data_IF_106389527140
#
_entry.id   IF_106389527140
#
_cell.length_a   1.000
_cell.length_b   1.000
_cell.length_c   1.000
_cell.angle_alpha   90.00
_cell.angle_beta   90.00
_cell.angle_gamma   90.00
#
_symmetry.space_group_name_H-M   'P 1'
#
loop_
_entity.id
_entity.type
_entity.pdbx_description
1 polymer ?
#
# COMPACT_ATOMS: atom_id res chain seq x y z
N UNK A 1 2.49 9.20 39.70
CA UNK A 1 1.90 10.35 38.57
C UNK A 1 2.47 10.46 37.17
N UNK A 2 1.19 9.87 36.51
CA UNK A 2 1.33 9.39 35.23
C UNK A 2 0.89 11.01 34.50
N UNK A 3 2.53 11.18 33.74
CA UNK A 3 1.77 12.25 32.43
C UNK A 3 2.71 11.70 31.40
N UNK A 4 2.07 11.80 30.35
CA UNK A 4 2.38 11.71 29.24
C UNK A 4 1.11 12.48 28.58
N UNK A 5 1.65 13.95 27.71
CA UNK A 5 1.02 14.46 27.35
C UNK A 5 -0.06 13.91 26.06
N UNK A 6 -1.20 14.04 25.84
CA UNK A 6 -1.88 14.12 23.63
C UNK A 6 -1.44 15.90 23.36
N UNK A 7 -0.84 15.47 22.71
CA UNK A 7 -1.07 16.88 21.53
C UNK A 7 -0.28 16.52 20.42
N UNK A 8 -0.86 16.96 19.64
CA UNK A 8 -0.36 17.03 18.17
C UNK A 8 -1.06 17.13 17.16
N UNK A 9 -2.79 17.79 17.17
CA UNK A 9 -3.06 18.37 15.81
C UNK A 9 -1.79 19.58 15.43
N UNK A 10 -0.99 19.16 14.73
CA UNK A 10 -0.04 19.89 13.49
C UNK A 10 -1.16 21.96 13.59
N UNK A 11 -0.74 22.61 13.58
CA UNK A 11 -0.98 23.81 12.68
C UNK A 11 -1.00 24.09 10.89
N UNK A 12 -1.96 23.53 10.32
CA UNK A 12 -1.98 23.88 8.99
C UNK A 12 -1.77 25.41 8.73
N UNK A 13 -0.36 24.99 7.76
CA UNK A 13 -0.17 26.70 7.48
C UNK A 13 -1.21 27.08 6.27
N UNK A 14 -1.12 28.33 6.31
CA UNK A 14 -2.28 29.32 5.54
C UNK A 14 -2.11 28.64 4.03
N UNK A 15 -0.92 28.47 3.33
CA UNK A 15 -0.89 27.63 2.37
C UNK A 15 -1.01 26.58 2.18
N UNK A 16 -1.10 25.50 3.28
CA UNK A 16 -2.02 24.27 3.27
C UNK A 16 -3.46 24.57 2.97
N UNK A 17 -3.86 25.38 3.95
CA UNK A 17 -5.55 25.68 3.62
C UNK A 17 -5.77 26.20 2.26
N UNK A 18 -5.01 26.80 1.85
CA UNK A 18 -5.29 27.44 0.24
C UNK A 18 -5.29 26.79 -1.09
N UNK A 19 -4.12 25.29 -1.03
CA UNK A 19 -4.66 24.50 -1.31
C UNK A 19 -5.12 23.15 -1.75
N UNK A 20 -5.74 23.33 -0.11
CA UNK A 20 -7.08 22.48 0.48
C UNK A 20 -8.25 23.26 -0.41
N UNK A 21 -8.07 24.21 -0.24
CA UNK A 21 -9.72 25.00 -0.63
C UNK A 21 -9.51 24.89 -2.77
N UNK A 22 -8.31 25.01 -2.92
CA UNK A 22 -8.11 24.92 -4.47
C UNK A 22 -8.85 23.80 -5.04
N UNK A 23 -8.20 22.67 -4.43
CA UNK A 23 -8.23 21.30 -4.93
C UNK A 23 -9.74 21.10 -4.65
N UNK A 24 -10.16 21.75 -3.51
CA UNK A 24 -12.08 21.37 -3.19
C UNK A 24 -12.67 21.78 -4.22
N UNK A 25 -12.46 23.24 -4.67
CA UNK A 25 -13.11 23.96 -5.68
C UNK A 25 -12.66 22.92 -6.85
N UNK A 26 -11.94 22.59 -7.93
CA UNK A 26 -11.48 21.96 -8.50
C UNK A 26 -12.66 20.58 -8.68
N UNK A 27 -12.27 20.13 -7.85
CA UNK A 27 -13.57 18.68 -7.24
C UNK A 27 -15.15 18.96 -7.62
N UNK A 28 -15.46 20.18 -6.85
CA UNK A 28 -17.12 20.51 -6.79
C UNK A 28 -17.28 20.97 -8.43
N UNK A 29 -16.69 21.42 -9.26
CA UNK A 29 -16.29 22.01 -10.68
C UNK A 29 -16.64 21.15 -11.67
N UNK A 30 -15.31 19.47 -11.10
CA UNK A 30 -15.60 18.73 -11.80
C UNK A 30 -17.43 18.00 -11.76
N UNK A 31 -17.61 17.44 -10.69
CA UNK A 31 -18.73 16.86 -10.30
C UNK A 31 -20.21 17.85 -10.66
N UNK A 32 -19.84 19.09 -10.65
CA UNK A 32 -21.06 19.93 -11.45
C UNK A 32 -20.90 19.38 -12.99
N UNK A 33 -20.33 19.36 -13.30
CA UNK A 33 -20.06 18.35 -15.18
C UNK A 33 -20.72 17.23 -15.75
N UNK A 34 -21.26 16.70 -14.50
CA UNK A 34 -21.33 15.32 -14.30
C UNK A 34 -22.38 14.75 -14.38
N UNK A 35 -23.04 13.67 -14.79
CA UNK A 35 -24.40 13.50 -14.50
C UNK A 35 -24.18 12.21 -13.16
N UNK A 36 -25.00 12.17 -12.30
CA UNK A 36 -25.51 10.93 -11.14
C UNK A 36 -24.59 9.76 -11.47
N UNK A 37 -25.63 9.34 -13.17
CA UNK A 37 -25.03 7.77 -13.38
C UNK A 37 -23.43 8.06 -13.37
N UNK A 38 -22.91 8.93 -13.91
CA UNK A 38 -21.39 8.72 -14.44
C UNK A 38 -20.47 8.61 -13.21
N UNK A 39 -20.86 9.78 -12.12
CA UNK A 39 -20.48 9.92 -10.88
C UNK A 39 -20.64 8.38 -9.99
N UNK A 40 -21.70 7.66 -9.97
CA UNK A 40 -22.37 6.33 -9.51
C UNK A 40 -21.25 5.05 -10.36
N UNK A 41 -20.75 5.24 -11.64
CA UNK A 41 -20.26 4.75 -12.07
C UNK A 41 -18.55 4.17 -11.75
N UNK A 42 -18.08 5.99 -11.84
CA UNK A 42 -17.16 6.07 -11.41
C UNK A 42 -16.67 6.06 -9.84
N UNK A 43 -17.91 5.97 -8.93
CA UNK A 43 -17.77 5.36 -7.43
C UNK A 43 -17.09 3.96 -7.50
N UNK A 44 -18.57 3.15 -8.41
CA UNK A 44 -18.02 1.84 -8.55
C UNK A 44 -16.26 1.20 -9.16
N UNK A 45 -16.21 2.01 -10.00
CA UNK A 45 -14.49 1.86 -10.54
C UNK A 45 -13.59 1.94 -9.65
N UNK A 46 -13.67 2.83 -8.49
CA UNK A 46 -12.36 3.58 -8.05
C UNK A 46 -12.92 2.12 -6.62
N UNK A 47 -13.87 1.92 -5.96
CA UNK A 47 -14.44 0.93 -5.19
C UNK A 47 -13.71 -0.40 -5.39
N UNK A 48 -13.83 -0.58 -6.59
CA UNK A 48 -13.29 -1.97 -7.53
C UNK A 48 -12.00 -1.53 -7.18
N UNK A 49 -11.23 -1.04 -7.59
CA UNK A 49 -9.79 -0.62 -7.89
C UNK A 49 -9.50 -0.75 -6.64
N UNK A 50 -9.49 0.08 -5.43
CA UNK A 50 -9.53 0.11 -3.79
C UNK A 50 -9.60 -1.65 -3.46
N UNK A 51 -10.42 -2.22 -3.67
CA UNK A 51 -10.15 -3.76 -3.34
C UNK A 51 -8.95 -3.91 -4.33
N UNK A 52 -8.62 -4.15 -5.08
CA UNK A 52 -7.48 -5.00 -5.66
C UNK A 52 -6.23 -4.39 -5.54
N UNK A 53 -6.29 -3.20 -4.95
CA UNK A 53 -4.79 -2.74 -4.57
C UNK A 53 -4.82 -3.48 -3.07
N UNK A 54 -5.97 -3.44 -2.20
CA UNK A 54 -5.86 -3.72 -0.63
C UNK A 54 -5.58 -5.32 -1.03
N UNK A 55 -6.27 -6.21 -2.24
CA UNK A 55 -5.79 -7.42 -1.93
C UNK A 55 -4.36 -7.83 -2.36
N UNK A 56 -3.85 -6.49 -3.15
CA UNK A 56 -2.07 -6.82 -3.57
C UNK A 56 -1.15 -6.46 -2.02
N UNK A 57 -1.72 -5.57 -1.46
CA UNK A 57 -1.11 -4.96 -0.25
C UNK A 57 -1.30 -6.13 0.53
N UNK A 58 -2.47 -6.64 0.60
CA UNK A 58 -2.15 -8.36 1.91
C UNK A 58 -1.49 -9.23 1.25
N UNK A 59 -1.45 -9.15 0.42
CA UNK A 59 -0.50 -10.51 -0.51
C UNK A 59 1.11 -10.10 -0.06
N UNK A 60 1.24 -9.17 -0.40
CA UNK A 60 2.90 -9.06 -0.32
C UNK A 60 3.15 -8.68 1.10
N UNK A 61 2.11 -8.35 1.87
CA UNK A 61 2.74 -8.15 3.57
C UNK A 61 2.35 -9.63 4.00
N UNK A 62 1.97 -10.49 3.83
CA UNK A 62 2.42 -11.79 3.64
C UNK A 62 3.34 -12.61 3.90
N UNK A 63 3.27 -12.71 2.08
CA UNK A 63 4.72 -12.86 1.67
C UNK A 63 6.08 -12.70 2.64
N UNK A 64 6.26 -11.10 3.06
CA UNK A 64 7.30 -10.70 3.83
C UNK A 64 7.12 -10.79 4.85
N UNK A 65 5.93 -11.62 6.00
CA UNK A 65 6.02 -11.84 6.71
C UNK A 65 6.27 -13.45 7.04
N UNK A 66 6.04 -13.99 6.16
CA UNK A 66 6.35 -15.35 6.14
C UNK A 66 8.05 -15.73 5.74
N UNK A 67 8.37 -14.94 4.97
CA UNK A 67 9.88 -14.80 4.76
C UNK A 67 10.53 -14.53 5.96
N UNK A 68 9.76 -13.50 6.75
CA UNK A 68 10.84 -13.00 8.14
C UNK A 68 10.75 -14.28 9.20
N UNK A 69 9.55 -14.73 9.25
CA UNK A 69 9.35 -16.18 9.91
C UNK A 69 10.30 -17.04 9.61
N UNK A 70 9.81 -17.64 8.69
CA UNK A 70 10.81 -18.67 7.60
C UNK A 70 12.55 -18.20 7.86
N UNK A 71 12.81 -17.41 7.67
CA UNK A 71 14.44 -16.71 7.94
C UNK A 71 14.86 -16.47 9.18
N UNK A 72 14.04 -16.43 10.14
CA UNK A 72 13.92 -16.64 11.66
C UNK A 72 14.92 -18.16 12.36
N UNK A 73 13.55 -18.71 11.67
CA UNK A 73 13.50 -20.25 11.80
C UNK A 73 14.99 -20.87 11.55
N UNK A 74 15.27 -20.48 10.27
CA UNK A 74 16.50 -21.04 9.73
C UNK A 74 18.03 -20.78 10.37
N UNK A 75 17.73 -19.51 11.32
CA UNK A 75 19.21 -19.39 12.25
C UNK A 75 19.33 -20.23 13.17
N UNK A 76 18.88 -21.41 13.50
CA UNK A 76 19.67 -22.61 14.04
C UNK A 76 20.15 -22.97 13.19
N UNK A 77 20.73 -22.87 12.06
CA UNK A 77 21.46 -22.85 10.95
C UNK A 77 22.79 -21.87 11.13
N UNK A 78 24.00 -23.00 11.30
CA UNK A 78 25.70 -21.63 10.99
C UNK A 78 25.21 -20.87 9.67
N UNK A 79 25.68 -19.72 9.67
CA UNK A 79 25.83 -18.62 8.58
C UNK A 79 26.03 -19.27 7.06
N UNK A 80 27.12 -20.28 7.12
CA UNK A 80 27.30 -21.09 5.69
C UNK A 80 25.96 -21.88 5.02
N UNK A 81 25.78 -22.17 5.91
CA UNK A 81 24.09 -23.65 4.98
C UNK A 81 22.68 -22.21 5.33
N UNK A 82 23.00 -21.10 6.01
CA UNK A 82 22.04 -20.80 6.06
C UNK A 82 21.84 -19.72 5.02
N UNK A 83 22.81 -19.33 4.05
CA UNK A 83 22.93 -18.64 3.06
C UNK A 83 22.20 -19.06 2.02
N UNK A 84 22.38 -20.31 1.61
CA UNK A 84 21.44 -20.82 0.36
C UNK A 84 19.82 -21.26 0.81
N UNK A 85 19.38 -21.17 2.09
CA UNK A 85 18.15 -21.61 2.57
C UNK A 85 17.65 -20.13 2.05
N UNK A 86 18.32 -19.18 2.92
CA UNK A 86 17.88 -17.75 2.53
C UNK A 86 18.09 -16.88 0.92
N UNK A 87 18.64 -17.71 0.24
CA UNK A 87 18.83 -17.48 -0.64
C UNK A 87 17.62 -17.72 -1.75
N UNK A 88 17.77 -19.32 -1.24
CA UNK A 88 15.82 -19.89 -2.34
C UNK A 88 14.52 -19.50 -1.59
N UNK A 89 14.16 -19.09 -0.53
CA UNK A 89 13.48 -18.49 0.30
C UNK A 89 13.04 -17.26 -0.76
N UNK A 90 14.45 -16.38 -1.03
CA UNK A 90 14.13 -14.82 -1.93
C UNK A 90 13.72 -15.21 -3.39
N UNK A 91 13.81 -16.35 -4.04
CA UNK A 91 13.45 -16.73 -5.14
C UNK A 91 12.35 -17.25 -5.26
N UNK A 92 11.42 -18.11 -4.24
CA UNK A 92 10.74 -18.52 -3.96
C UNK A 92 9.74 -17.49 -3.93
N UNK A 93 10.13 -15.96 -3.56
CA UNK A 93 9.37 -15.20 -3.14
C UNK A 93 8.72 -14.27 -4.95
N UNK A 94 9.96 -14.37 -5.37
CA UNK A 94 10.24 -13.71 -6.76
C UNK A 94 9.74 -14.41 -7.96
N UNK A 95 8.56 -15.44 -7.94
CA UNK A 95 7.92 -16.45 -8.62
C UNK A 95 6.91 -16.47 -7.94
N UNK A 96 6.35 -15.71 -6.78
CA UNK A 96 5.56 -16.14 -6.03
C UNK A 96 4.39 -15.50 -7.03
N UNK A 97 3.16 -15.42 -7.52
CA UNK A 97 1.90 -14.87 -8.44
C UNK A 97 1.77 -13.47 -7.28
N UNK A 98 1.50 -13.27 -6.27
CA UNK A 98 0.97 -12.15 -5.36
C UNK A 98 2.14 -11.27 -5.82
N UNK A 99 3.47 -11.56 -5.56
CA UNK A 99 4.60 -10.40 -6.08
C UNK A 99 4.70 -10.24 -7.23
N UNK A 100 4.59 -11.41 -8.28
CA UNK A 100 4.47 -11.14 -9.40
C UNK A 100 3.81 -10.15 -10.05
N UNK A 101 2.33 -9.86 -10.03
CA UNK A 101 1.49 -9.32 -10.20
C UNK A 101 1.69 -8.21 -9.91
N UNK A 102 2.34 -7.46 -8.85
CA UNK A 102 2.43 -6.10 -8.24
C UNK A 102 3.89 -5.74 -9.25
N UNK A 103 4.42 -6.38 -9.68
CA UNK A 103 6.21 -6.13 -10.40
C UNK A 103 5.66 -5.42 -12.03
N UNK A 104 4.99 -6.59 -12.65
CA UNK A 104 4.76 -6.30 -14.22
C UNK A 104 3.09 -5.42 -13.82
N UNK A 105 3.31 -4.76 -13.05
CA UNK A 105 1.91 -3.63 -12.95
C UNK A 105 2.70 -2.28 -13.86
N UNK A 106 3.93 -2.25 -12.87
CA UNK A 106 5.19 -1.11 -13.45
C UNK A 106 5.71 -1.07 -14.17
N UNK A 107 5.70 -2.14 -15.59
CA UNK A 107 5.97 -2.19 -16.66
C UNK A 107 5.14 -1.63 -17.73
N UNK A 108 3.20 -1.06 -17.12
CA UNK A 108 2.70 -0.86 -17.99
C UNK A 108 2.21 0.76 -17.55
N UNK A 109 2.43 1.32 -16.59
CA UNK A 109 2.07 2.53 -16.71
C UNK A 109 3.27 3.64 -17.02
#
# INVERSE_FOLDING_TARGET
MEKTHKSGEGVKTSARLAEEADTKRERIERLESMTTAQIEAENTQMTNDLYRLLKKYTGLRNLIRDLKEEYNSSKVYPIFPRYPILKDMIKDIMHNPDYMEVCHEVDQA
#
